data_IF_419341657409
#
_entry.id   IF_419341657409
#
_cell.length_a   1.000
_cell.length_b   1.000
_cell.length_c   1.000
_cell.angle_alpha   90.00
_cell.angle_beta   90.00
_cell.angle_gamma   90.00
#
_symmetry.space_group_name_H-M   'P 1'
#
loop_
_entity.id
_entity.type
_entity.pdbx_description
1 polymer ?
#
# COMPACT_ATOMS: atom_id res chain seq x y z
N UNK A 1 49.29 -14.24 22.52
CA UNK A 1 48.90 -14.08 21.15
C UNK A 1 49.58 -14.61 19.49
N UNK A 2 48.95 -15.45 19.04
CA UNK A 2 49.58 -15.98 17.62
C UNK A 2 48.95 -15.18 16.74
N UNK A 3 49.51 -15.28 15.71
CA UNK A 3 49.09 -14.97 14.34
C UNK A 3 47.44 -15.68 14.04
N UNK A 4 47.00 -16.95 14.02
CA UNK A 4 45.66 -17.85 14.08
C UNK A 4 45.27 -17.27 15.34
N UNK A 5 45.57 -16.86 16.68
CA UNK A 5 44.71 -16.70 17.36
C UNK A 5 43.98 -15.07 16.67
N UNK A 6 44.59 -14.68 16.78
CA UNK A 6 44.36 -13.06 16.08
C UNK A 6 43.13 -12.72 14.94
N UNK A 7 43.75 -13.97 14.20
CA UNK A 7 42.25 -14.34 12.40
C UNK A 7 41.07 -14.50 13.40
N UNK A 8 41.57 -15.48 14.55
CA UNK A 8 40.32 -16.32 14.73
C UNK A 8 39.23 -15.18 15.45
N UNK A 9 39.94 -14.74 16.57
CA UNK A 9 39.27 -13.51 17.55
C UNK A 9 38.50 -12.61 16.63
N UNK A 10 39.48 -11.70 15.98
CA UNK A 10 39.00 -10.42 15.16
C UNK A 10 38.63 -10.97 13.86
N UNK A 11 38.88 -11.91 12.71
CA UNK A 11 37.77 -12.14 11.59
C UNK A 11 36.89 -12.98 11.64
N UNK A 12 36.84 -14.16 12.24
CA UNK A 12 36.07 -14.80 12.35
C UNK A 12 34.99 -14.89 12.72
N UNK A 13 35.00 -14.69 14.52
CA UNK A 13 34.47 -14.60 14.98
C UNK A 13 33.34 -13.45 14.57
N UNK A 14 33.14 -12.35 14.38
CA UNK A 14 32.81 -11.06 14.03
C UNK A 14 31.90 -11.60 12.47
N UNK A 15 32.47 -12.45 11.65
CA UNK A 15 31.81 -13.03 10.84
C UNK A 15 31.30 -13.65 10.75
N UNK A 16 31.21 -14.76 12.05
CA UNK A 16 30.16 -15.80 12.40
C UNK A 16 29.15 -15.24 12.64
N UNK A 17 29.36 -14.21 13.58
CA UNK A 17 28.31 -13.32 14.33
C UNK A 17 27.45 -12.60 13.05
N UNK A 18 27.76 -12.10 12.50
CA UNK A 18 27.18 -11.28 10.93
C UNK A 18 26.46 -12.61 9.84
N UNK A 19 27.00 -13.14 9.90
CA UNK A 19 26.79 -14.95 9.54
C UNK A 19 25.10 -15.54 10.27
N UNK A 20 25.38 -15.20 11.43
CA UNK A 20 24.30 -15.94 11.97
C UNK A 20 23.04 -15.06 11.83
N UNK A 21 23.71 -13.71 12.12
CA UNK A 21 22.14 -13.09 11.86
C UNK A 21 21.59 -12.51 10.29
N UNK A 22 22.59 -12.80 9.45
CA UNK A 22 21.81 -13.19 7.92
C UNK A 22 21.33 -14.01 7.50
N UNK A 23 21.85 -15.57 8.04
CA UNK A 23 20.48 -16.58 8.10
C UNK A 23 19.62 -16.44 8.80
N UNK A 24 19.44 -15.81 10.40
CA UNK A 24 18.01 -15.40 10.28
C UNK A 24 16.92 -14.71 10.03
N UNK A 25 17.64 -13.43 9.34
CA UNK A 25 17.31 -12.67 8.41
C UNK A 25 16.73 -12.87 7.31
N UNK A 26 17.45 -13.93 6.90
CA UNK A 26 17.14 -14.83 5.51
C UNK A 26 16.40 -15.67 4.95
N UNK A 27 17.13 -16.60 6.53
CA UNK A 27 17.16 -18.19 6.31
C UNK A 27 15.32 -18.45 6.26
N UNK A 28 14.61 -17.75 6.86
CA UNK A 28 13.19 -18.15 6.49
C UNK A 28 13.30 -16.85 5.61
N UNK A 29 13.14 -17.69 4.29
CA UNK A 29 13.06 -17.04 2.92
C UNK A 29 11.29 -16.57 3.11
N UNK A 30 11.40 -15.28 2.99
CA UNK A 30 10.30 -14.60 2.16
C UNK A 30 9.50 -15.46 1.66
N UNK A 31 8.67 -16.00 2.97
CA UNK A 31 7.04 -16.44 1.77
C UNK A 31 6.37 -15.54 1.23
N UNK A 32 6.72 -14.69 0.55
CA UNK A 32 5.64 -14.16 -0.16
C UNK A 32 4.89 -14.70 -0.61
N UNK A 33 4.07 -14.36 -0.10
CA UNK A 33 1.88 -15.16 0.14
C UNK A 33 1.81 -15.86 -1.42
N UNK A 34 1.48 -16.71 -1.62
CA UNK A 34 0.95 -17.49 -3.01
C UNK A 34 1.13 -16.26 -3.74
N UNK A 35 1.18 -16.05 -4.86
CA UNK A 35 0.67 -15.07 -5.66
C UNK A 35 0.03 -15.49 -7.06
N UNK A 36 -0.96 -14.46 -7.12
CA UNK A 36 -2.13 -14.92 -8.48
C UNK A 36 -1.79 -15.37 -9.72
N UNK A 37 -2.13 -15.93 -10.05
CA UNK A 37 -1.61 -16.73 -11.50
C UNK A 37 -2.85 -16.48 -12.36
N UNK A 38 -2.88 -15.58 -13.64
CA UNK A 38 -4.11 -15.75 -14.46
C UNK A 38 -4.36 -17.13 -14.87
N UNK A 39 -5.75 -17.24 -14.86
CA UNK A 39 -6.61 -18.20 -15.71
C UNK A 39 -6.93 -19.20 -13.82
N UNK A 40 -6.10 -18.66 -13.02
CA UNK A 40 -6.78 -19.18 -11.83
C UNK A 40 -8.25 -18.39 -11.00
N UNK A 41 -9.21 -19.09 -10.02
CA UNK A 41 -9.76 -18.46 -9.83
C UNK A 41 -8.76 -18.00 -8.62
N UNK A 42 -9.66 -16.34 -8.14
CA UNK A 42 -8.89 -15.47 -7.24
C UNK A 42 -9.52 -15.73 -6.13
N UNK A 43 -8.52 -16.03 -5.19
CA UNK A 43 -8.73 -16.62 -3.85
C UNK A 43 -8.33 -15.11 -2.72
N UNK A 44 -8.39 -14.00 -3.10
CA UNK A 44 -7.94 -12.70 -2.37
C UNK A 44 -8.72 -12.28 -1.88
N UNK A 45 -9.09 -11.46 -0.95
CA UNK A 45 -10.41 -10.26 -0.25
C UNK A 45 -10.08 -9.19 -1.61
N UNK A 46 -11.01 -8.58 -1.47
CA UNK A 46 -10.95 -7.46 -2.96
C UNK A 46 -10.76 -5.91 -2.33
N UNK A 47 -9.62 -5.48 -3.30
CA UNK A 47 -8.95 -4.27 -2.62
C UNK A 47 -8.59 -3.58 -3.67
N UNK A 48 -8.97 -2.52 -3.33
CA UNK A 48 -8.83 -0.78 -4.24
C UNK A 48 -7.71 -0.52 -3.12
N UNK A 49 -6.83 -0.01 -4.25
CA UNK A 49 -5.75 1.12 -3.98
C UNK A 49 -5.81 2.30 -4.30
N UNK A 50 -5.95 3.17 -3.45
CA UNK A 50 -5.89 4.50 -3.58
C UNK A 50 -4.81 5.19 -4.23
N UNK A 51 -5.22 5.54 -5.19
CA UNK A 51 -3.38 6.92 -6.01
C UNK A 51 -2.43 6.96 -4.74
N UNK A 52 -3.15 7.68 -3.50
CA UNK A 52 -2.31 8.53 -2.50
C UNK A 52 -2.68 8.30 -1.19
N UNK A 53 -2.22 7.99 -0.05
CA UNK A 53 -2.41 7.82 1.02
C UNK A 53 -3.39 8.79 1.71
N UNK A 54 -2.93 10.13 1.31
CA UNK A 54 -3.71 11.25 1.77
C UNK A 54 -5.52 11.22 1.08
N UNK A 55 -4.99 10.89 0.00
CA UNK A 55 -6.65 10.64 -0.71
C UNK A 55 -8.08 9.69 -0.08
N UNK A 56 -7.12 8.81 1.03
CA UNK A 56 -7.79 7.89 1.79
C UNK A 56 -8.52 9.13 2.83
N UNK A 57 -7.34 9.37 3.34
CA UNK A 57 -7.76 10.54 4.80
C UNK A 57 -8.84 12.05 4.10
N UNK A 58 -8.82 11.76 2.80
CA UNK A 58 -9.00 12.83 1.78
C UNK A 58 -10.78 12.16 1.39
N UNK A 59 -10.92 11.11 2.14
CA UNK A 59 -12.25 10.54 1.55
C UNK A 59 -12.88 9.96 2.80
N UNK A 60 -12.02 9.59 4.06
CA UNK A 60 -12.87 9.50 5.57
C UNK A 60 -12.69 10.75 6.09
N UNK A 61 -12.42 12.05 6.06
CA UNK A 61 -12.36 13.19 6.40
C UNK A 61 -13.23 14.13 5.79
N UNK A 62 -13.80 13.63 4.30
CA UNK A 62 -14.65 14.11 3.33
C UNK A 62 -16.37 13.40 4.09
N UNK A 63 -16.69 13.54 4.98
CA UNK A 63 -17.88 14.09 5.48
C UNK A 63 -18.22 15.34 4.16
N UNK A 64 -19.62 15.57 4.04
CA UNK A 64 -20.22 16.17 2.79
C UNK A 64 -19.96 17.48 2.74
N UNK A 65 -18.30 18.26 3.16
CA UNK A 65 -18.39 19.54 3.51
C UNK A 65 -16.70 19.67 2.38
N UNK A 66 -16.72 19.72 1.73
CA UNK A 66 -15.36 20.75 1.13
C UNK A 66 -15.98 22.13 0.98
N UNK A 67 -14.81 22.67 0.94
CA UNK A 67 -14.99 24.68 0.75
C UNK A 67 -15.75 24.75 -0.48
N UNK A 68 -16.56 25.27 -0.67
CA UNK A 68 -16.86 25.52 -2.45
C UNK A 68 -16.67 26.62 -2.23
N UNK A 69 -15.61 26.91 -3.55
CA UNK A 69 -15.08 28.09 -4.06
C UNK A 69 -16.55 29.30 -4.78
N UNK A 70 -16.64 30.51 -3.85
CA UNK A 70 -17.63 31.46 -4.09
C UNK A 70 -18.28 30.85 -5.77
N UNK A 71 -19.41 30.32 -5.87
CA UNK A 71 -19.95 30.41 -7.21
C UNK A 71 -20.17 31.46 -7.33
N UNK A 72 -20.15 32.15 -9.05
CA UNK A 72 -20.52 33.54 -9.67
C UNK A 72 -22.19 33.32 -9.43
N UNK A 73 -22.44 34.55 -8.85
CA UNK A 73 -24.32 34.86 -8.40
C UNK A 73 -24.87 34.15 -9.99
N UNK A 74 -25.83 33.50 -9.94
CA UNK A 74 -27.38 33.67 -10.42
C UNK A 74 -28.14 33.11 -9.60
N UNK A 75 -29.26 33.55 -9.02
CA UNK A 75 -30.32 33.35 -8.18
C UNK A 75 -31.53 32.33 -8.63
N UNK A 76 -31.65 31.24 -7.92
CA UNK A 76 -33.03 30.44 -7.58
C UNK A 76 -32.53 29.92 -6.30
N UNK A 77 -33.75 30.38 -5.53
CA UNK A 77 -33.82 29.36 -3.88
C UNK A 77 -34.63 27.76 -4.59
N UNK A 78 -34.00 26.78 -5.03
CA UNK A 78 -34.76 25.71 -5.31
C UNK A 78 -34.02 24.57 -3.71
N UNK A 79 -34.52 24.11 -2.86
CA UNK A 79 -34.43 23.73 -1.33
C UNK A 79 -34.64 21.67 -2.31
N UNK A 80 -33.40 21.21 -2.70
CA UNK A 80 -33.04 20.18 -3.71
C UNK A 80 -32.11 19.82 -2.40
N UNK A 81 -32.61 18.15 -1.86
CA UNK A 81 -31.81 17.53 -1.73
C UNK A 81 -30.22 17.27 -2.78
N UNK A 82 -29.12 16.93 -1.63
CA UNK A 82 -28.39 16.56 -2.20
C UNK A 82 -27.88 15.66 -3.62
N UNK A 83 -27.91 16.40 -4.86
CA UNK A 83 -27.91 15.58 -5.42
C UNK A 83 -27.08 13.84 -5.37
N UNK A 84 -27.58 13.13 -5.62
CA UNK A 84 -27.58 11.51 -5.46
C UNK A 84 -26.26 11.19 -6.56
N UNK A 85 -24.94 10.30 -6.01
CA UNK A 85 -24.10 10.24 -7.06
C UNK A 85 -24.73 9.87 -8.08
N UNK A 86 -24.71 10.25 -9.06
CA UNK A 86 -24.90 9.37 -11.00
C UNK A 86 -23.74 9.02 -11.29
N UNK A 87 -23.81 7.94 -12.06
CA UNK A 87 -22.62 7.18 -12.63
C UNK A 87 -22.65 8.22 -13.89
N UNK A 88 -21.36 8.72 -13.61
CA UNK A 88 -20.89 9.96 -14.36
C UNK A 88 -20.41 9.12 -16.18
N UNK A 89 -19.99 8.12 -16.41
CA UNK A 89 -19.49 6.64 -17.27
C UNK A 89 -19.19 5.68 -16.85
N UNK A 90 -18.55 4.48 -18.14
CA UNK A 90 -17.82 3.24 -17.67
C UNK A 90 -17.14 2.77 -18.69
N UNK A 91 -16.08 2.32 -18.81
CA UNK A 91 -15.48 1.60 -19.69
C UNK A 91 -15.60 -0.13 -19.36
N UNK A 92 -15.50 -0.90 -20.52
CA UNK A 92 -15.13 -2.45 -20.57
C UNK A 92 -14.81 -2.85 -21.24
N UNK A 93 -13.79 -4.04 -21.40
CA UNK A 93 -12.62 -5.21 -22.28
C UNK A 93 -12.90 -6.15 -21.60
N UNK A 94 -12.51 -6.93 -22.73
CA UNK A 94 -12.28 -8.66 -22.38
C UNK A 94 -10.96 -9.12 -22.82
N UNK A 95 -10.63 -9.51 -21.92
CA UNK A 95 -8.90 -10.09 -21.99
C UNK A 95 -9.22 -11.10 -22.42
#
# INVERSE_FOLDING_TARGET
MSVVETILVFVVAPAAAVGVMALLIWGRGDTRGPRYRPGREWPYEPVWYAPHPLAVQDLSQRGPARPQLPAAVSARTVTSAPPAPTAAGGARGTW
#
